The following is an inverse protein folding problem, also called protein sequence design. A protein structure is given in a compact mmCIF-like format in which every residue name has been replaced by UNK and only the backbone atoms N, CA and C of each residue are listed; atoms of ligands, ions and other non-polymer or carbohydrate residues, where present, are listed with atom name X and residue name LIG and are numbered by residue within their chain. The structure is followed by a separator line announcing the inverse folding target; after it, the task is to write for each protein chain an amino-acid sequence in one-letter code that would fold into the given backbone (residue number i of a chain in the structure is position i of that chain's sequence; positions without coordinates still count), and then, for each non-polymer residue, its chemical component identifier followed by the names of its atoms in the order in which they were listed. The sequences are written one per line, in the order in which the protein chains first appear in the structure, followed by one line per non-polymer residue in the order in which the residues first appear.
data_IF_933388709249
#
_entry.id   IF_933388709249
#
_cell.length_a   1.000
_cell.length_b   1.000
_cell.length_c   1.000
_cell.angle_alpha   90.00
_cell.angle_beta   90.00
_cell.angle_gamma   90.00
#
_symmetry.space_group_name_H-M   'P 1'
#
loop_
_entity.id
_entity.type
_entity.pdbx_description
1 polymer ?
#
# COMPACT_ATOMS: atom_id res chain seq x y z
N UNK A 1 -4.32 31.47 1.69
CA UNK A 1 -3.46 30.74 3.00
C UNK A 1 -3.25 30.02 3.39
N UNK A 2 -4.43 29.25 3.46
CA UNK A 2 -4.63 28.02 3.71
C UNK A 2 -3.92 26.53 2.78
N UNK A 3 -4.45 27.36 1.31
CA UNK A 3 -3.89 26.10 0.06
C UNK A 3 -2.58 26.47 0.14
N UNK A 4 -1.72 26.90 0.65
CA UNK A 4 0.07 27.49 0.57
C UNK A 4 0.13 26.49 1.99
N UNK A 5 -0.29 26.23 2.84
CA UNK A 5 0.51 25.85 4.22
C UNK A 5 0.27 23.91 3.87
N UNK A 6 -1.19 24.00 3.27
CA UNK A 6 -1.28 22.26 2.85
C UNK A 6 -0.25 21.53 2.09
N UNK A 7 0.01 22.26 1.04
CA UNK A 7 1.30 22.03 0.12
C UNK A 7 2.73 22.05 0.86
N UNK A 8 3.12 22.32 2.03
CA UNK A 8 4.10 22.95 2.43
C UNK A 8 4.44 21.62 3.28
N UNK A 9 2.93 20.78 3.87
CA UNK A 9 2.99 19.99 4.69
C UNK A 9 3.46 18.76 4.07
N UNK A 10 3.00 18.58 2.84
CA UNK A 10 3.05 17.39 1.81
C UNK A 10 4.89 17.34 1.72
N UNK A 11 5.12 18.24 0.96
CA UNK A 11 6.71 18.34 0.65
C UNK A 11 8.00 18.24 1.76
N UNK A 12 7.20 18.95 3.07
CA UNK A 12 7.92 18.60 3.95
C UNK A 12 8.39 17.45 4.54
N UNK A 13 7.07 16.15 4.31
CA UNK A 13 7.42 15.20 4.55
C UNK A 13 7.69 14.36 3.52
N UNK A 14 8.48 14.57 2.27
CA UNK A 14 9.24 14.29 1.43
C UNK A 14 10.33 14.78 1.30
N UNK A 15 10.96 15.58 2.10
CA UNK A 15 12.43 16.55 2.02
C UNK A 15 12.90 16.00 3.69
N UNK A 16 12.58 14.89 4.46
CA UNK A 16 13.58 14.69 5.21
C UNK A 16 14.20 13.06 4.99
N UNK A 17 13.90 12.70 3.83
CA UNK A 17 15.35 12.03 3.77
C UNK A 17 16.95 12.28 3.69
N UNK A 18 17.05 12.57 4.71
CA UNK A 18 18.75 12.88 5.30
C UNK A 18 18.91 11.11 5.33
N UNK A 19 19.94 11.37 4.61
CA UNK A 19 21.05 10.35 4.84
C UNK A 19 21.31 9.08 6.38
N UNK A 20 20.97 8.08 6.13
CA UNK A 20 20.47 6.98 6.95
C UNK A 20 22.32 6.19 6.53
N UNK A 21 22.97 5.83 7.98
CA UNK A 21 24.27 5.10 7.20
C UNK A 21 23.33 3.65 6.84
N UNK A 22 24.42 3.54 5.84
CA UNK A 22 24.15 1.87 5.23
C UNK A 22 24.35 0.74 6.63
N UNK A 23 23.50 0.70 7.49
CA UNK A 23 23.32 -0.85 8.54
C UNK A 23 22.80 -1.23 7.08
N UNK A 24 23.85 -2.15 6.90
CA UNK A 24 23.50 -3.94 5.88
C UNK A 24 22.17 -4.67 7.28
N UNK A 25 21.33 -4.12 6.80
CA UNK A 25 19.83 -4.48 7.30
C UNK A 25 19.71 -5.82 6.56
N UNK A 26 20.27 -6.96 6.84
CA UNK A 26 20.11 -8.64 6.41
C UNK A 26 19.01 -8.59 5.62
N UNK A 27 18.48 -8.53 4.28
CA UNK A 27 16.91 -8.42 3.95
C UNK A 27 16.78 -9.58 4.18
N UNK A 28 15.37 -9.69 5.07
CA UNK A 28 14.20 -10.60 5.77
C UNK A 28 14.34 -11.51 4.69
N UNK A 29 15.04 -12.72 4.83
CA UNK A 29 14.97 -14.15 4.64
C UNK A 29 13.60 -14.15 4.67
N UNK A 30 12.74 -14.48 3.73
CA UNK A 30 10.84 -14.69 3.99
C UNK A 30 10.43 -14.15 2.72
N UNK A 31 9.48 -14.94 2.45
CA UNK A 31 8.35 -14.44 1.75
C UNK A 31 6.73 -14.65 3.04
N UNK A 32 6.02 -13.61 3.12
CA UNK A 32 5.51 -13.34 3.91
C UNK A 32 3.97 -12.94 3.69
N UNK A 33 2.74 -12.75 4.28
CA UNK A 33 1.63 -12.54 3.76
C UNK A 33 0.76 -11.03 4.56
N UNK A 34 0.04 -11.20 4.10
CA UNK A 34 -1.22 -10.08 4.78
C UNK A 34 -2.26 -10.62 4.17
N UNK A 35 -3.37 -10.48 5.43
CA UNK A 35 -5.09 -10.52 4.84
C UNK A 35 -5.42 -9.62 5.39
N UNK A 36 -6.31 -8.61 5.06
CA UNK A 36 -6.43 -7.55 5.32
C UNK A 36 -8.46 -7.18 5.20
N UNK A 37 -8.89 -6.60 5.90
CA UNK A 37 -10.62 -6.41 5.94
C UNK A 37 -10.71 -5.17 6.23
N UNK A 38 -11.43 -4.40 6.09
CA UNK A 38 -12.46 -3.12 6.40
C UNK A 38 -12.16 -1.55 5.64
N UNK A 39 -12.10 -0.35 6.25
CA UNK A 39 -12.09 0.47 6.01
C UNK A 39 -11.16 1.57 6.28
N UNK A 40 -10.68 2.85 5.08
CA UNK A 40 -10.07 3.61 5.43
C UNK A 40 -8.95 3.22 4.61
N UNK A 41 -7.72 3.38 4.80
CA UNK A 41 -6.78 3.28 3.66
C UNK A 41 -5.27 2.51 3.60
N UNK A 42 -5.44 1.40 2.94
CA UNK A 42 -4.10 0.56 3.06
C UNK A 42 -3.17 0.82 1.73
N UNK A 43 -1.96 0.92 2.21
CA UNK A 43 -0.93 1.71 1.26
C UNK A 43 -0.17 -0.02 1.67
N UNK A 44 0.68 -0.79 0.15
CA UNK A 44 1.35 -1.72 0.45
C UNK A 44 2.65 -0.95 -1.17
N UNK A 45 3.87 -1.66 -0.08
CA UNK A 45 5.26 -1.22 -1.43
C UNK A 45 5.73 -2.25 -1.30
N UNK A 46 6.13 -2.98 -2.52
CA UNK A 46 6.95 -4.35 -2.34
C UNK A 46 7.30 -4.81 -3.51
N UNK A 47 7.37 -6.14 -3.25
CA UNK A 47 7.70 -7.06 -4.91
C UNK A 47 6.72 -8.46 -4.35
N UNK A 48 6.26 -8.66 -5.09
CA UNK A 48 5.06 -9.63 -4.94
C UNK A 48 3.58 -9.45 -5.64
N UNK A 49 3.15 -9.94 -4.89
CA UNK A 49 1.58 -10.22 -5.59
C UNK A 49 0.50 -9.28 -4.58
N UNK A 50 -0.31 -8.38 -4.93
CA UNK A 50 -1.39 -7.85 -4.60
C UNK A 50 -3.05 -7.88 -4.75
N UNK A 51 -3.68 -8.49 -4.33
CA UNK A 51 -5.04 -8.84 -4.39
C UNK A 51 -5.57 -7.81 -3.81
N UNK A 52 -6.74 -7.47 -4.42
CA UNK A 52 -7.38 -6.13 -3.44
C UNK A 52 -9.26 -6.42 -3.98
N UNK A 53 -10.33 -5.91 -3.47
CA UNK A 53 -11.31 -5.60 -3.88
C UNK A 53 -11.92 -4.26 -2.98
N UNK A 54 -12.89 -3.76 -3.38
CA UNK A 54 -13.05 -2.34 -2.27
C UNK A 54 -13.74 -1.21 -3.02
N UNK A 55 -14.24 -0.19 -2.45
CA UNK A 55 -14.89 0.77 -2.61
C UNK A 55 -14.36 2.32 -2.66
N UNK A 56 -13.82 2.78 -3.53
CA UNK A 56 -13.63 4.47 -3.42
C UNK A 56 -12.52 4.36 -4.53
N UNK A 57 -10.86 4.74 -3.98
CA UNK A 57 -10.13 5.22 -5.18
C UNK A 57 -8.69 4.25 -4.78
N UNK A 58 -8.28 3.78 -5.93
CA UNK A 58 -7.17 3.23 -5.94
C UNK A 58 -6.05 3.42 -7.06
N UNK A 59 -4.59 3.38 -6.49
CA UNK A 59 -3.49 3.98 -7.10
C UNK A 59 -2.80 2.92 -7.26
N UNK A 60 -1.57 2.54 -8.66
CA UNK A 60 -1.17 1.79 -8.50
C UNK A 60 0.06 2.57 -9.41
N UNK A 61 1.43 1.78 -8.90
CA UNK A 61 2.80 2.15 -9.60
C UNK A 61 3.87 1.17 -9.90
N UNK A 62 3.68 0.97 -10.98
CA UNK A 62 5.21 0.04 -11.12
C UNK A 62 6.81 0.23 -11.13
N UNK A 63 7.14 0.49 -10.18
CA UNK A 63 8.89 1.65 -10.43
C UNK A 63 9.75 0.68 -10.92
N UNK A 64 9.31 -0.72 -11.03
CA UNK A 64 10.03 -1.80 -11.79
C UNK A 64 10.08 -1.97 -13.08
N UNK A 65 9.33 -1.76 -13.40
CA UNK A 65 8.69 -2.09 -14.79
C UNK A 65 8.58 -2.96 -15.17
N UNK A 66 7.32 -3.68 -16.25
CA UNK A 66 6.78 -4.94 -16.58
C UNK A 66 5.40 -5.45 -15.67
N UNK A 67 5.30 -4.85 -14.54
CA UNK A 67 4.37 -5.49 -13.50
C UNK A 67 3.17 -5.92 -14.29
N UNK A 68 2.01 -7.12 -13.44
CA UNK A 68 0.88 -7.13 -13.94
C UNK A 68 0.15 -6.50 -13.16
N UNK A 69 -0.62 -5.61 -13.99
CA UNK A 69 -2.32 -4.99 -13.42
C UNK A 69 -3.03 -5.19 -14.48
N UNK A 70 -3.93 -5.98 -13.31
CA UNK A 70 -5.67 -6.29 -14.04
C UNK A 70 -6.53 -5.77 -12.78
N UNK A 71 -7.63 -5.19 -13.52
CA UNK A 71 -8.53 -4.02 -12.84
C UNK A 71 -9.93 -4.49 -13.05
N UNK A 72 -10.49 -5.13 -12.29
CA UNK A 72 -11.93 -5.32 -13.15
C UNK A 72 -13.25 -4.03 -12.34
N UNK A 73 -14.09 -4.33 -12.69
CA UNK A 73 -15.02 -3.11 -12.08
C UNK A 73 -15.48 -2.01 -12.92
N UNK A 74 -15.96 -0.95 -11.83
CA UNK A 74 -16.40 0.61 -12.32
C UNK A 74 -15.22 1.38 -11.84
N UNK A 75 -14.68 2.36 -12.41
CA UNK A 75 -13.45 3.67 -12.33
C UNK A 75 -13.39 4.48 -13.27
N UNK A 76 -13.19 5.31 -13.31
CA UNK A 76 -12.40 6.38 -13.97
C UNK A 76 -10.86 6.09 -13.75
N UNK A 77 -10.63 5.40 -15.09
CA UNK A 77 -8.53 5.02 -15.07
C UNK A 77 -8.01 6.60 -15.59
N UNK A 78 -6.67 7.07 -14.97
CA UNK A 78 -6.57 8.51 -15.33
C UNK A 78 -4.76 8.11 -14.70
N UNK A 79 -3.83 7.67 -16.39
CA UNK A 79 -2.75 7.69 -16.20
C UNK A 79 -1.85 9.15 -15.34
N UNK A 80 -0.74 9.48 -14.64
CA UNK A 80 -0.19 10.80 -14.34
C UNK A 80 1.35 10.55 -14.96
N UNK A 81 2.07 11.67 -15.34
CA UNK A 81 3.45 11.30 -15.75
C UNK A 81 4.54 11.08 -14.76
N UNK A 82 4.38 10.45 -14.03
CA UNK A 82 4.98 10.68 -12.63
C UNK A 82 4.98 9.08 -12.80
N UNK A 83 4.25 8.20 -13.41
CA UNK A 83 4.26 6.79 -13.27
C UNK A 83 2.52 6.13 -12.45
N UNK A 84 1.73 6.99 -11.82
CA UNK A 84 0.60 7.02 -11.30
C UNK A 84 -0.41 6.35 -12.10
N UNK A 85 -0.91 5.25 -11.91
CA UNK A 85 -2.32 5.25 -12.23
C UNK A 85 -3.30 5.50 -11.14
N UNK A 86 -4.15 6.24 -11.55
CA UNK A 86 -6.01 6.45 -10.46
C UNK A 86 -6.78 5.80 -11.08
N UNK A 87 -7.66 5.26 -10.50
CA UNK A 87 -9.19 4.59 -10.46
C UNK A 87 -10.13 5.58 -9.68
N UNK A 88 -10.24 6.16 -10.22
CA UNK A 88 -11.46 6.90 -9.32
C UNK A 88 -12.43 6.95 -9.25
N UNK A 89 -13.44 6.75 -8.13
CA UNK A 89 -14.66 5.81 -8.00
C UNK A 89 -14.58 4.13 -8.64
N UNK A 90 -13.46 3.99 -7.63
CA UNK A 90 -13.24 2.31 -7.82
C UNK A 90 -13.95 2.04 -6.86
N UNK A 91 -15.02 0.55 -8.50
CA UNK A 91 -15.87 -0.35 -7.19
C UNK A 91 -15.67 -1.76 -8.21
N UNK A 92 -14.38 -2.70 -7.59
CA UNK A 92 -14.46 -3.83 -8.49
C UNK A 92 -13.15 -4.78 -7.49
N UNK A 93 -12.17 -5.21 -8.59
CA UNK A 93 -11.40 -5.83 -8.09
C UNK A 93 -10.08 -5.14 -8.57
N UNK A 94 -8.82 -5.61 -7.93
CA UNK A 94 -7.53 -5.43 -8.87
C UNK A 94 -6.54 -6.57 -8.23
N UNK A 95 -5.82 -6.81 -9.17
CA UNK A 95 -4.93 -7.76 -8.69
C UNK A 95 -3.23 -7.16 -10.02
N UNK A 96 -2.27 -7.38 -8.71
CA UNK A 96 -1.12 -6.88 -9.14
C UNK A 96 0.30 -7.04 -8.92
N UNK A 97 1.19 -7.95 -9.88
CA UNK A 97 1.88 -8.56 -9.82
C UNK A 97 3.18 -7.51 -10.28
N UNK A 98 4.42 -7.78 -8.94
CA UNK A 98 5.84 -6.99 -9.79
C UNK A 98 6.39 -7.02 -8.86
N UNK A 99 7.83 -7.10 -9.51
CA UNK A 99 8.84 -6.51 -8.53
C UNK A 99 9.21 -5.25 -7.72
N UNK A 100 8.67 -4.06 -8.58
CA UNK A 100 8.75 -3.07 -7.28
C UNK A 100 7.13 -2.47 -7.30
N UNK A 101 6.70 -2.86 -6.51
CA UNK A 101 4.90 -1.74 -6.76
C UNK A 101 4.66 -1.27 -5.42
N UNK A 102 3.76 -0.20 -6.10
CA UNK A 102 3.04 0.34 -4.93
C UNK A 102 1.59 0.27 -5.13
N UNK A 103 0.56 0.34 -4.28
CA UNK A 103 -0.84 0.28 -4.00
C UNK A 103 -1.54 0.68 -3.34
N UNK A 104 -2.31 1.89 -3.73
CA UNK A 104 -3.13 2.57 -2.29
C UNK A 104 -4.53 2.41 -2.50
N UNK A 105 -5.26 2.04 -1.33
CA UNK A 105 -6.20 1.69 -1.91
C UNK A 105 -7.20 2.62 -0.53
N UNK A 106 -7.91 3.83 -1.13
CA UNK A 106 -8.74 4.44 0.24
C UNK A 106 -10.39 4.18 -0.13
N UNK A 107 -11.11 3.83 1.00
CA UNK A 107 -12.32 3.32 0.48
C UNK A 107 -13.05 2.94 1.74
N UNK A 108 -13.89 1.83 1.43
CA UNK A 108 -14.90 1.39 2.50
C UNK A 108 -14.73 0.07 1.58
N UNK A 109 -15.30 -1.41 2.77
CA UNK A 109 -15.22 -2.30 2.33
C UNK A 109 -13.91 -3.34 1.84
N UNK A 110 -13.00 -2.49 1.98
CA UNK A 110 -11.77 -3.12 1.48
C UNK A 110 -10.96 -4.51 2.05
N UNK A 111 -11.28 -5.42 1.03
CA UNK A 111 -10.59 -7.02 0.88
C UNK A 111 -9.21 -6.46 0.79
N UNK A 112 -8.41 -7.31 1.05
CA UNK A 112 -7.24 -7.16 0.72
C UNK A 112 -6.16 -8.60 1.17
N UNK A 113 -5.76 -8.88 -0.03
CA UNK A 113 -4.69 -10.27 0.10
C UNK A 113 -3.39 -9.75 -0.49
N UNK A 114 -1.86 -9.72 0.32
CA UNK A 114 -0.78 -9.89 -0.20
C UNK A 114 0.25 -10.77 0.28
N UNK A 115 0.86 -11.14 -1.20
CA UNK A 115 2.53 -12.40 -1.02
C UNK A 115 3.40 -11.17 -1.65
N UNK A 116 4.15 -11.66 -0.78
CA UNK A 116 6.03 -11.48 -0.89
C UNK A 116 6.64 -10.58 -0.11
N UNK A 117 7.63 -9.94 -0.25
CA UNK A 117 8.46 -9.18 0.43
C UNK A 117 8.23 -7.37 0.21
N UNK A 118 7.42 -6.61 1.28
CA UNK A 118 7.55 -5.22 1.31
C UNK A 118 6.78 -4.58 2.82
N UNK A 119 6.27 -3.67 2.80
CA UNK A 119 6.06 -2.88 3.54
C UNK A 119 4.12 -2.51 3.52
N UNK A 120 3.63 -3.10 4.11
CA UNK A 120 2.24 -2.82 4.40
C UNK A 120 1.70 -1.38 5.21
N UNK A 121 0.68 -0.36 5.41
CA UNK A 121 0.22 0.64 6.49
C UNK A 121 -1.12 0.55 6.01
N UNK A 122 -1.93 0.59 7.15
CA UNK A 122 -3.19 0.50 7.37
C UNK A 122 -3.39 1.49 8.38
N UNK A 123 -4.75 2.28 7.82
CA UNK A 123 -5.09 3.21 8.73
C UNK A 123 -6.62 3.36 8.54
N UNK A 124 -7.28 3.63 9.39
CA UNK A 124 -9.33 3.36 9.21
C UNK A 124 -10.01 2.04 10.00
N UNK A 125 -10.93 1.94 10.12
CA UNK A 125 -11.26 0.31 10.86
C UNK A 125 -11.20 -0.56 10.26
N UNK A 126 -10.67 -1.92 10.88
CA UNK A 126 -10.70 -3.28 9.92
C UNK A 126 -9.57 -4.42 11.09
N UNK A 127 -9.70 -5.09 10.77
CA UNK A 127 -8.90 -6.57 11.17
C UNK A 127 -7.78 -6.77 10.15
N UNK A 128 -6.73 -7.15 10.36
CA UNK A 128 -5.61 -7.67 9.86
C UNK A 128 -4.91 -9.49 10.57
N UNK A 129 -4.37 -9.91 9.57
CA UNK A 129 -4.06 -11.28 9.56
C UNK A 129 -2.77 -11.37 8.69
N UNK A 130 -1.14 -11.46 9.40
CA UNK A 130 0.37 -12.17 9.08
C UNK A 130 0.50 -13.00 9.77
N UNK A 131 1.79 -13.37 9.58
CA UNK A 131 2.98 -14.10 10.16
C UNK A 131 3.33 -13.67 11.39
N UNK A 132 3.28 -12.25 11.64
CA UNK A 132 3.89 -12.23 12.60
C UNK A 132 2.48 -11.74 13.94
N UNK A 133 1.61 -11.72 13.58
CA UNK A 133 0.40 -11.56 13.92
C UNK A 133 -1.29 -11.30 13.35
N UNK A 134 -1.73 -11.36 14.41
CA UNK A 134 -3.37 -10.42 14.48
C UNK A 134 -3.72 -9.28 14.55
N UNK A 135 -4.40 -8.55 14.43
CA UNK A 135 -4.92 -7.25 15.17
C UNK A 135 -5.65 -6.35 14.21
N UNK A 136 -5.77 -5.33 14.98
CA UNK A 136 -7.41 -4.37 14.16
C UNK A 136 -6.34 -3.05 14.06
N UNK A 137 -6.95 -2.21 13.19
CA UNK A 137 -6.16 -1.25 12.67
C UNK A 137 -7.28 -0.03 12.78
N UNK A 138 -6.77 0.99 13.88
CA UNK A 138 -8.30 1.76 14.41
C UNK A 138 -7.53 3.64 13.56
N UNK A 139 -8.60 4.41 13.24
CA UNK A 139 -8.35 5.73 12.87
C UNK A 139 -7.77 6.65 13.86
N UNK A 140 -7.95 5.56 15.04
CA UNK A 140 -7.15 6.93 16.17
C UNK A 140 -5.72 5.74 16.35
N UNK A 141 -4.82 7.07 16.73
CA UNK A 141 -3.16 6.39 16.71
C UNK A 141 -2.57 6.93 15.37
N UNK A 142 -1.03 6.05 15.31
CA UNK A 142 -0.26 6.42 13.79
C UNK A 142 -0.45 5.24 13.37
N UNK A 143 -1.64 4.55 13.06
CA UNK A 143 -1.99 3.29 12.23
C UNK A 143 -0.74 2.32 12.05
N UNK A 144 -1.04 1.11 12.05
CA UNK A 144 -1.03 -0.10 12.00
C UNK A 144 0.26 -0.23 10.66
N UNK A 145 1.93 -0.24 10.69
CA UNK A 145 2.93 -0.79 10.22
C UNK A 145 3.18 -2.32 10.16
N UNK A 146 2.76 -2.80 9.39
CA UNK A 146 3.39 -4.54 8.56
C UNK A 146 4.07 -4.73 7.70
N UNK A 147 5.37 -5.42 7.95
CA UNK A 147 6.28 -6.05 7.44
C UNK A 147 5.63 -7.37 6.62
N UNK A 148 5.66 -7.98 5.53
CA UNK A 148 5.21 -9.31 4.71
C UNK A 148 6.52 -10.02 4.86
N UNK A 149 7.83 -9.90 5.15
CA UNK A 149 8.80 -10.34 5.44
C UNK A 149 9.10 -10.66 6.86
N UNK A 150 8.84 -11.75 7.54
CA UNK A 150 9.69 -11.45 9.12
C UNK A 150 10.80 -11.75 9.06
N UNK A 151 11.33 -11.10 10.48
CA UNK A 151 13.01 -11.38 10.57
C UNK A 151 13.51 -12.94 10.35
N UNK A 152 14.42 -13.33 10.19
CA UNK A 152 15.01 -14.55 9.85
C UNK A 152 14.96 -15.22 11.68
N UNK A 153 14.54 -16.43 11.34
CA UNK A 153 14.56 -17.02 12.91
C UNK A 153 16.15 -17.44 13.86
#
# INVERSE_FOLDING_TARGET
MLRKVLTLIVVAMVAMLAVVPAVSAQEPQGIGSLSAQGDGIAILMGKGTVDLSGNGVLWIMDKGGGAVIEVTGYGQKKEFPDGWLQYAGFHGEAHVEGSRIAVIVAGVDIELTAEGRGRARLWGHGSYQSPDGDGEWKATGVGVHIRLAGPPE
#
